data_IF_431244311075
#
_entry.id   IF_431244311075
#
_cell.length_a   1.000
_cell.length_b   1.000
_cell.length_c   1.000
_cell.angle_alpha   90.00
_cell.angle_beta   90.00
_cell.angle_gamma   90.00
#
_symmetry.space_group_name_H-M   'P 1'
#
loop_
_entity.id
_entity.type
_entity.pdbx_description
1 polymer ?
#
# COMPACT_ATOMS: atom_id res chain seq x y z
N UNK A 1 10.57 58.95 -67.43
CA UNK A 1 9.43 59.40 -66.98
C UNK A 1 9.50 58.01 -65.29
N UNK A 2 10.02 58.34 -64.35
CA UNK A 2 10.56 57.49 -63.31
C UNK A 2 9.23 57.74 -62.06
N UNK A 3 8.96 56.50 -61.81
CA UNK A 3 8.15 56.64 -61.29
C UNK A 3 8.70 56.25 -59.30
N UNK A 4 8.26 56.77 -58.90
CA UNK A 4 8.77 56.92 -57.18
C UNK A 4 7.65 55.79 -56.55
N UNK A 5 7.97 54.70 -55.69
CA UNK A 5 7.53 53.60 -54.78
C UNK A 5 7.53 54.38 -53.72
N UNK A 6 6.06 54.30 -53.13
CA UNK A 6 6.36 54.85 -51.36
C UNK A 6 6.69 54.12 -50.38
N UNK A 7 7.93 54.51 -49.36
CA UNK A 7 8.30 53.75 -48.18
C UNK A 7 7.60 53.21 -47.41
N UNK A 8 7.18 51.77 -46.80
CA UNK A 8 6.54 51.57 -45.77
C UNK A 8 6.88 51.64 -44.43
N UNK A 9 6.35 52.52 -43.43
CA UNK A 9 6.56 53.11 -42.03
C UNK A 9 6.76 51.63 -41.44
N UNK A 10 7.16 51.18 -40.12
CA UNK A 10 7.28 50.45 -39.79
C UNK A 10 6.51 50.88 -38.44
N UNK A 11 5.68 50.13 -38.06
CA UNK A 11 5.09 50.51 -36.89
C UNK A 11 5.89 49.74 -35.53
N UNK A 12 5.55 50.45 -34.33
CA UNK A 12 6.65 50.32 -32.96
C UNK A 12 5.57 48.75 -32.64
N UNK A 13 6.84 48.04 -32.13
CA UNK A 13 6.60 46.59 -31.60
C UNK A 13 5.87 47.15 -30.39
N UNK A 14 5.10 47.07 -29.68
CA UNK A 14 4.70 47.19 -28.38
C UNK A 14 5.13 45.94 -27.68
N UNK A 15 6.17 46.24 -26.78
CA UNK A 15 6.51 44.81 -25.68
C UNK A 15 5.23 44.54 -24.61
N UNK A 16 4.53 43.48 -24.58
CA UNK A 16 4.12 42.84 -23.71
C UNK A 16 4.53 42.63 -22.73
N UNK A 17 5.18 42.98 -21.74
CA UNK A 17 5.78 43.02 -20.62
C UNK A 17 5.42 43.80 -19.49
N UNK A 18 4.40 44.07 -19.67
CA UNK A 18 3.52 44.62 -18.34
C UNK A 18 2.64 43.90 -17.53
N UNK A 19 1.96 42.25 -18.57
CA UNK A 19 0.72 41.36 -17.89
C UNK A 19 1.79 40.43 -17.07
N UNK A 20 2.81 39.81 -16.83
CA UNK A 20 3.36 39.64 -15.73
C UNK A 20 3.36 39.60 -14.13
N UNK A 21 3.37 40.94 -14.08
CA UNK A 21 3.47 41.22 -12.69
C UNK A 21 2.35 41.52 -12.00
N UNK A 22 0.89 42.25 -12.84
CA UNK A 22 -0.43 41.87 -12.80
C UNK A 22 -1.42 40.93 -12.05
N UNK A 23 -0.83 39.44 -13.54
CA UNK A 23 -0.93 38.24 -12.79
C UNK A 23 -0.63 37.90 -11.91
N UNK A 24 0.49 37.89 -11.24
CA UNK A 24 1.23 37.29 -10.23
C UNK A 24 0.28 37.97 -9.30
N UNK A 25 0.44 39.66 -8.79
CA UNK A 25 -0.29 39.79 -7.40
C UNK A 25 -1.99 39.51 -7.76
N UNK A 26 -2.63 39.41 -8.69
CA UNK A 26 -3.81 39.09 -8.74
C UNK A 26 -3.64 37.20 -8.05
N UNK A 27 -2.53 36.20 -8.58
CA UNK A 27 -2.51 35.15 -7.90
C UNK A 27 -1.90 35.58 -6.39
N UNK A 28 -1.34 36.33 -5.88
CA UNK A 28 -0.89 35.99 -4.81
C UNK A 28 -2.05 36.52 -4.25
N UNK A 29 -3.07 37.25 -4.30
CA UNK A 29 -4.40 37.57 -3.33
C UNK A 29 -5.62 36.38 -3.57
N UNK A 30 -5.23 35.96 -4.88
CA UNK A 30 -6.87 35.21 -4.59
C UNK A 30 -5.77 33.82 -3.46
N UNK A 31 -4.20 33.23 -3.49
CA UNK A 31 -3.98 32.21 -2.42
C UNK A 31 -4.26 32.90 -1.00
N UNK A 32 -3.96 34.00 -0.90
CA UNK A 32 -4.13 34.75 0.36
C UNK A 32 -5.80 34.85 0.65
N UNK A 33 -6.27 35.28 -0.02
CA UNK A 33 -8.34 34.73 -0.02
C UNK A 33 -8.62 33.25 0.63
N UNK A 34 -7.96 32.48 -0.43
CA UNK A 34 -8.10 31.05 -0.37
C UNK A 34 -7.52 30.72 1.43
N UNK A 35 -6.54 30.84 1.46
CA UNK A 35 -5.93 30.88 2.78
C UNK A 35 -6.84 31.69 4.31
N UNK A 36 -6.99 32.45 3.88
CA UNK A 36 -8.28 33.13 4.56
C UNK A 36 -9.55 32.39 5.25
N UNK A 37 -10.12 31.92 4.05
CA UNK A 37 -10.78 31.22 4.16
C UNK A 37 -11.05 29.88 4.39
N UNK A 38 -10.15 29.37 3.97
CA UNK A 38 -9.94 27.53 4.35
C UNK A 38 -9.15 27.01 5.26
N UNK A 39 -8.40 28.48 5.57
CA UNK A 39 -7.37 27.60 6.62
C UNK A 39 -5.59 27.66 6.01
N UNK A 40 -4.24 27.85 6.61
CA UNK A 40 -3.24 27.74 6.07
C UNK A 40 -2.94 26.01 5.85
N UNK A 41 -2.36 25.67 4.55
CA UNK A 41 -2.42 24.31 4.00
C UNK A 41 -3.71 23.95 2.80
N UNK A 42 -4.73 24.92 2.92
CA UNK A 42 -5.72 24.55 2.13
C UNK A 42 -4.93 24.33 0.45
N UNK A 43 -3.94 25.73 0.01
CA UNK A 43 -3.58 25.68 -1.22
C UNK A 43 -1.60 26.04 -1.17
N UNK A 44 -0.92 25.40 -1.71
CA UNK A 44 -0.08 25.50 -1.85
C UNK A 44 1.00 25.37 -3.08
N UNK A 45 2.21 26.34 -3.03
CA UNK A 45 3.23 25.85 -4.28
C UNK A 45 3.83 24.41 -4.05
N UNK A 46 3.99 23.49 -4.88
CA UNK A 46 4.50 22.20 -5.04
C UNK A 46 5.78 22.24 -4.30
N UNK A 47 6.67 23.25 -5.27
CA UNK A 47 7.83 23.63 -5.34
C UNK A 47 8.42 23.82 -3.35
N UNK A 48 7.97 24.64 -3.33
CA UNK A 48 8.18 25.17 -1.56
C UNK A 48 7.44 24.40 -0.68
N UNK A 49 6.95 22.68 -1.05
CA UNK A 49 6.61 22.13 -0.30
C UNK A 49 7.87 21.07 0.33
N UNK A 50 7.93 21.04 1.31
CA UNK A 50 9.23 20.38 1.87
C UNK A 50 9.34 18.98 1.31
N UNK A 51 11.14 18.87 0.92
CA UNK A 51 11.08 17.43 0.01
C UNK A 51 10.30 16.59 0.12
N UNK A 52 9.81 16.41 -0.73
CA UNK A 52 8.75 14.92 -0.04
C UNK A 52 8.83 14.35 0.95
N UNK A 53 7.92 14.49 1.67
CA UNK A 53 7.46 13.50 2.76
C UNK A 53 7.67 12.03 2.67
N UNK A 54 8.60 11.16 2.98
CA UNK A 54 8.29 9.85 2.84
C UNK A 54 7.14 9.66 3.57
N UNK A 55 6.54 9.01 2.58
CA UNK A 55 5.20 8.00 2.65
C UNK A 55 5.48 7.42 3.67
N UNK A 56 4.17 7.85 4.72
CA UNK A 56 4.47 6.71 6.19
C UNK A 56 3.51 5.23 6.16
N UNK A 57 4.50 4.14 6.12
CA UNK A 57 3.69 2.66 5.60
C UNK A 57 3.38 1.74 6.86
N UNK A 58 2.43 0.76 6.26
CA UNK A 58 2.68 0.01 7.36
C UNK A 58 3.08 -1.23 6.27
N UNK A 59 4.35 -2.24 6.45
CA UNK A 59 4.86 -3.28 6.32
C UNK A 59 3.68 -4.25 6.00
N UNK A 60 3.89 -5.70 4.58
CA UNK A 60 3.08 -6.41 4.61
C UNK A 60 3.09 -7.68 5.28
N UNK A 61 4.69 -7.58 5.65
CA UNK A 61 5.38 -8.83 6.46
C UNK A 61 6.38 -9.73 5.20
N UNK A 62 6.12 -9.49 4.06
CA UNK A 62 6.44 -9.74 3.04
C UNK A 62 7.84 -8.70 1.94
N UNK A 63 9.03 -8.71 2.08
CA UNK A 63 9.68 -7.65 1.85
C UNK A 63 9.99 -7.53 0.54
N UNK A 64 9.73 -8.46 0.09
CA UNK A 64 9.80 -8.56 -1.99
C UNK A 64 8.10 -7.72 -2.35
N UNK A 65 7.28 -7.75 -1.22
CA UNK A 65 5.83 -6.99 -1.71
C UNK A 65 5.96 -5.73 -1.87
N UNK A 66 6.88 -5.54 0.00
CA UNK A 66 6.59 -4.04 0.32
C UNK A 66 7.74 -3.48 -0.74
N UNK A 67 8.72 -4.08 -1.23
CA UNK A 67 9.59 -3.60 -2.10
C UNK A 67 8.52 -3.12 -3.57
N UNK A 68 7.53 -4.37 -3.57
CA UNK A 68 7.27 -4.09 -4.94
C UNK A 68 5.88 -3.10 -5.40
N UNK A 69 5.44 -2.66 -3.56
CA UNK A 69 4.89 -1.12 -3.61
C UNK A 69 5.86 0.24 -3.87
N UNK A 70 6.83 -0.02 -3.66
CA UNK A 70 7.72 0.92 -4.13
C UNK A 70 7.94 2.31 -3.23
N UNK A 71 7.39 2.45 -2.01
CA UNK A 71 7.49 3.11 -0.73
C UNK A 71 7.91 1.88 0.24
N UNK A 72 8.05 0.69 0.38
CA UNK A 72 8.37 -0.09 1.54
C UNK A 72 7.30 -0.65 2.13
N UNK A 73 6.03 -0.48 2.04
CA UNK A 73 5.01 -1.28 2.21
C UNK A 73 3.40 -0.46 1.87
N UNK A 74 2.31 -0.77 2.47
CA UNK A 74 1.12 -0.09 2.23
C UNK A 74 0.86 1.41 2.73
N UNK A 75 0.93 2.57 1.77
CA UNK A 75 0.73 3.36 2.50
C UNK A 75 -0.43 4.15 3.19
N UNK A 76 0.50 4.65 4.15
CA UNK A 76 -1.26 5.19 5.39
C UNK A 76 -2.18 6.37 4.91
N UNK A 77 -3.23 6.26 5.34
CA UNK A 77 -4.45 6.99 4.98
C UNK A 77 -4.69 7.01 3.37
N UNK A 78 -4.55 5.61 2.88
CA UNK A 78 -5.35 5.14 1.96
C UNK A 78 -6.31 4.32 1.77
N UNK A 79 -6.65 4.07 1.05
CA UNK A 79 -7.60 2.88 0.40
C UNK A 79 -6.62 1.78 -0.73
N UNK A 80 -6.89 0.89 -0.11
CA UNK A 80 -6.36 -0.27 -0.72
C UNK A 80 -7.38 -1.76 -1.21
N UNK A 81 -6.88 -2.30 -2.24
CA UNK A 81 -7.63 -3.38 -2.65
C UNK A 81 -6.84 -4.43 -2.58
N UNK A 82 -7.24 -5.87 -2.47
CA UNK A 82 -6.33 -6.78 -2.55
C UNK A 82 -7.22 -7.59 -3.30
N UNK A 83 -7.26 -8.14 -3.78
CA UNK A 83 -8.40 -9.17 -4.79
C UNK A 83 -7.25 -10.44 -5.52
N UNK A 84 -8.24 -11.36 -5.34
CA UNK A 84 -7.73 -12.67 -6.22
C UNK A 84 -8.52 -13.91 -5.98
N UNK A 85 -8.19 -15.14 -6.60
CA UNK A 85 -8.69 -16.39 -6.25
C UNK A 85 -9.18 -16.33 -5.05
N UNK A 86 -10.04 -17.60 -4.41
CA UNK A 86 -10.44 -18.18 -3.43
C UNK A 86 -8.62 -19.29 -2.73
N UNK A 87 -8.55 -18.89 -1.47
CA UNK A 87 -7.52 -19.66 -1.25
C UNK A 87 -5.74 -19.08 -1.87
N UNK A 88 -5.95 -17.65 -1.72
CA UNK A 88 -4.95 -17.24 -2.70
C UNK A 88 -3.99 -16.36 -1.60
N UNK A 89 -4.15 -16.39 -0.66
CA UNK A 89 -3.76 -15.67 0.91
C UNK A 89 -3.83 -14.37 0.96
N UNK A 90 -5.31 -13.44 0.35
CA UNK A 90 -5.59 -12.59 0.81
C UNK A 90 -5.70 -11.84 2.42
N UNK A 91 -6.93 -12.81 3.02
CA UNK A 91 -6.88 -12.69 4.75
C UNK A 91 -5.62 -12.98 5.23
N UNK A 92 -4.67 -13.74 4.98
CA UNK A 92 -3.57 -13.75 5.57
C UNK A 92 -2.65 -12.78 5.56
N UNK A 93 -2.58 -12.30 4.06
CA UNK A 93 -1.98 -11.13 4.30
C UNK A 93 -2.28 -9.82 5.07
N UNK A 94 -3.45 -9.38 5.33
CA UNK A 94 -4.31 -8.75 5.82
C UNK A 94 -3.42 -8.87 7.62
N UNK A 95 -4.15 -10.42 8.23
CA UNK A 95 -3.42 -10.33 9.12
C UNK A 95 -2.28 -9.93 9.70
N UNK A 96 -1.26 -10.42 8.66
CA UNK A 96 0.01 -9.96 8.87
C UNK A 96 0.11 -8.44 8.94
N UNK A 97 -0.32 -7.88 8.43
CA UNK A 97 -0.71 -6.37 8.22
C UNK A 97 -0.97 -5.67 9.10
N UNK A 98 -2.05 -6.32 9.87
CA UNK A 98 -2.58 -5.94 11.64
C UNK A 98 -1.42 -6.09 12.34
N UNK A 99 -0.46 -7.38 12.27
CA UNK A 99 0.39 -7.66 13.27
C UNK A 99 1.46 -6.73 13.06
N UNK A 100 1.88 -6.25 11.87
CA UNK A 100 2.92 -5.25 11.89
C UNK A 100 2.82 -4.10 12.15
N UNK A 101 0.75 -3.72 11.58
CA UNK A 101 0.47 -2.45 12.91
C UNK A 101 0.38 -2.18 13.99
N UNK A 102 -0.15 -3.43 14.35
CA UNK A 102 0.49 -3.40 15.78
C UNK A 102 1.81 -3.60 16.95
N UNK A 103 2.50 -4.07 16.01
CA UNK A 103 4.37 -4.21 16.26
C UNK A 103 4.92 -3.00 16.36
N UNK A 104 4.39 -2.11 15.76
CA UNK A 104 4.77 -0.46 15.55
C UNK A 104 3.83 -0.23 16.50
N UNK A 105 3.63 -0.24 17.48
CA UNK A 105 2.35 0.46 18.44
C UNK A 105 1.41 1.14 18.03
N UNK A 106 0.44 0.97 16.71
CA UNK A 106 -0.13 1.19 16.49
C UNK A 106 -1.81 0.23 16.71
N UNK A 107 -2.74 0.66 16.23
CA UNK A 107 -4.25 0.28 16.43
C UNK A 107 -4.59 -0.19 15.05
N UNK A 108 -5.81 -1.66 15.48
CA UNK A 108 -6.00 -2.16 14.27
C UNK A 108 -7.73 -2.39 14.69
N UNK A 109 -8.45 -2.54 13.61
CA UNK A 109 -9.80 -3.07 13.77
C UNK A 109 -10.15 -4.08 12.07
N UNK A 110 -11.03 -4.88 12.20
CA UNK A 110 -11.42 -5.95 11.50
C UNK A 110 -12.60 -6.06 11.55
N UNK A 111 -13.47 -5.81 9.81
CA UNK A 111 -15.03 -5.70 9.94
C UNK A 111 -15.07 -6.80 9.12
N UNK A 112 -15.35 -7.95 9.75
CA UNK A 112 -15.66 -9.67 9.23
C UNK A 112 -17.49 -9.68 9.17
N UNK A 113 -17.16 -9.46 7.55
CA UNK A 113 -18.76 -9.50 7.00
C UNK A 113 -18.64 -10.98 6.19
N UNK A 114 -17.57 -12.08 6.42
CA UNK A 114 -17.99 -13.18 5.49
C UNK A 114 -18.03 -13.96 7.17
N UNK A 115 -17.71 -13.50 8.44
CA UNK A 115 -17.97 -14.26 9.74
C UNK A 115 -16.75 -15.28 9.87
N UNK A 116 -16.04 -15.38 8.88
CA UNK A 116 -15.02 -16.44 8.88
C UNK A 116 -13.36 -16.16 9.50
N UNK A 117 -13.53 -15.39 10.43
CA UNK A 117 -12.40 -15.01 11.11
C UNK A 117 -11.71 -16.03 12.15
N UNK A 118 -10.82 -16.63 11.88
CA UNK A 118 -10.35 -17.80 13.04
C UNK A 118 -9.36 -17.10 13.69
N UNK A 119 -9.79 -16.92 15.01
CA UNK A 119 -8.94 -15.99 16.20
C UNK A 119 -7.17 -16.99 16.67
N UNK A 120 -7.43 -18.22 16.36
CA UNK A 120 -6.39 -18.89 16.75
C UNK A 120 -5.30 -18.91 15.60
N UNK A 121 -5.87 -19.17 14.28
CA UNK A 121 -4.90 -18.30 12.91
C UNK A 121 -4.26 -17.04 13.26
N UNK A 122 -5.66 -15.91 13.32
CA UNK A 122 -4.71 -14.57 14.00
C UNK A 122 -3.57 -14.51 14.56
N UNK A 123 -3.88 -15.08 16.06
CA UNK A 123 -2.66 -15.37 17.15
C UNK A 123 -1.41 -16.06 16.58
N UNK A 124 -1.60 -16.94 15.72
CA UNK A 124 -0.53 -17.44 15.23
C UNK A 124 0.69 -17.05 14.20
N UNK A 125 -0.58 -15.69 13.81
CA UNK A 125 0.33 -14.75 12.24
C UNK A 125 0.97 -13.32 13.45
N UNK A 126 1.05 -13.46 14.56
CA UNK A 126 1.20 -12.29 15.40
C UNK A 126 0.48 -11.41 15.79
N UNK A 127 -0.95 -11.26 15.33
CA UNK A 127 -1.81 -10.47 15.95
C UNK A 127 -2.32 -11.11 17.57
N UNK A 128 -2.13 -9.69 18.16
CA UNK A 128 -2.62 -9.18 19.21
C UNK A 128 -3.89 -9.03 19.77
N UNK A 129 -4.96 -9.75 19.75
CA UNK A 129 -6.08 -10.37 20.03
C UNK A 129 -7.40 -9.52 20.89
N UNK A 130 -5.94 -9.13 21.84
CA UNK A 130 -6.56 -8.70 22.95
C UNK A 130 -6.97 -6.59 22.94
N UNK A 131 -5.88 -6.24 21.89
CA UNK A 131 -6.07 -5.30 21.24
C UNK A 131 -6.89 -4.85 19.72
N UNK A 132 -7.13 -6.23 19.37
CA UNK A 132 -8.17 -6.23 18.18
C UNK A 132 -9.52 -5.82 17.92
N UNK A 133 -9.75 -4.58 17.77
CA UNK A 133 -11.59 -4.65 17.38
C UNK A 133 -11.80 -5.35 16.34
N UNK A 134 -13.32 -6.02 16.62
CA UNK A 134 -13.54 -6.80 15.63
C UNK A 134 -14.95 -6.71 15.94
N UNK A 135 -15.74 -6.45 14.16
CA UNK A 135 -16.93 -6.25 14.24
C UNK A 135 -17.74 -7.25 12.96
N UNK A 136 -18.38 -7.47 13.56
CA UNK A 136 -19.23 -8.87 12.42
C UNK A 136 -20.63 -7.98 12.25
N UNK A 137 -20.66 -7.14 10.85
CA UNK A 137 -21.71 -6.40 10.60
C UNK A 137 -23.13 -7.22 10.07
N UNK A 138 -24.50 -7.15 9.93
CA UNK A 138 -25.42 -8.07 9.15
C UNK A 138 -25.67 -7.57 7.91
N UNK A 139 -24.93 -6.12 7.70
CA UNK A 139 -25.68 -5.60 6.45
C UNK A 139 -24.28 -4.77 5.82
N UNK A 140 -24.52 -4.75 4.03
CA UNK A 140 -23.63 -3.86 3.83
C UNK A 140 -23.63 -2.18 4.43
N UNK A 141 -24.36 -1.32 4.76
CA UNK A 141 -24.36 -0.44 5.13
C UNK A 141 -24.32 -0.20 6.90
N UNK A 142 -24.13 -1.39 7.60
CA UNK A 142 -23.81 -1.42 8.69
C UNK A 142 -21.60 -1.00 9.25
N UNK A 143 -21.25 -2.63 8.14
CA UNK A 143 -19.76 -2.49 8.09
C UNK A 143 -19.12 -0.84 7.39
N UNK A 144 -19.97 -0.50 6.58
CA UNK A 144 -19.50 0.68 6.02
C UNK A 144 -19.90 2.40 6.64
N UNK A 145 -20.83 1.90 7.54
CA UNK A 145 -20.93 3.17 9.13
C UNK A 145 -19.93 2.20 9.89
N UNK A 146 -19.82 1.82 10.56
CA UNK A 146 -18.55 1.19 11.15
C UNK A 146 -17.30 1.68 10.69
N UNK A 147 -16.97 1.49 9.84
CA UNK A 147 -15.66 1.80 9.33
C UNK A 147 -15.92 2.80 9.00
N UNK A 148 -16.40 3.75 8.56
CA UNK A 148 -16.75 5.29 8.73
C UNK A 148 -16.20 5.86 10.23
N UNK A 149 -17.24 5.65 11.09
CA UNK A 149 -17.09 5.89 12.46
C UNK A 149 -15.64 5.68 12.79
N UNK A 150 -15.28 4.73 13.05
CA UNK A 150 -13.80 4.17 13.00
C UNK A 150 -12.84 5.04 12.24
N UNK A 151 -12.60 5.17 11.38
CA UNK A 151 -11.89 6.20 10.51
C UNK A 151 -11.98 7.60 11.12
N UNK A 152 -13.01 8.08 11.21
CA UNK A 152 -13.60 9.77 11.66
C UNK A 152 -12.43 9.70 13.12
N UNK A 153 -12.85 8.52 13.85
CA UNK A 153 -12.08 8.75 15.60
C UNK A 153 -10.62 9.29 15.28
N UNK A 154 -9.83 8.71 14.06
CA UNK A 154 -8.25 9.36 13.97
C UNK A 154 -7.31 8.30 15.21
N UNK A 155 -7.87 7.48 15.66
CA UNK A 155 -7.31 6.78 16.68
C UNK A 155 -6.83 5.28 16.03
N UNK A 156 -6.99 4.64 14.66
CA UNK A 156 -6.73 3.91 14.04
C UNK A 156 -5.62 3.87 13.04
N UNK A 157 -4.79 2.83 12.95
CA UNK A 157 -3.71 2.59 12.08
C UNK A 157 -4.30 2.16 10.72
N UNK A 158 -5.28 0.82 10.78
CA UNK A 158 -5.25 0.23 9.90
C UNK A 158 -6.84 0.03 10.16
N UNK A 159 -7.77 0.20 9.35
CA UNK A 159 -8.94 -0.79 9.11
C UNK A 159 -8.98 -2.23 7.90
N UNK A 160 -9.29 -3.07 7.95
CA UNK A 160 -10.04 -4.28 7.24
C UNK A 160 -11.11 -4.49 6.91
N UNK A 161 -11.77 -4.74 6.06
CA UNK A 161 -13.15 -5.22 5.47
C UNK A 161 -12.69 -6.59 4.81
N UNK A 162 -13.29 -7.43 5.33
CA UNK A 162 -13.06 -8.65 4.92
C UNK A 162 -14.44 -9.62 4.53
N UNK A 163 -15.30 -9.47 3.37
CA UNK A 163 -15.17 -9.14 1.91
C UNK A 163 -16.16 -8.17 1.48
N UNK A 164 -15.33 -7.47 0.80
CA UNK A 164 -16.65 -6.46 -0.82
C UNK A 164 -18.17 -7.54 -1.14
N UNK A 165 -17.30 -8.46 -1.65
CA UNK A 165 -18.30 -10.06 -1.69
C UNK A 165 -19.37 -10.14 -0.95
N UNK A 166 -19.03 -9.95 0.32
CA UNK A 166 -20.38 -9.87 1.45
C UNK A 166 -20.83 -8.85 2.04
N UNK A 167 -20.23 -7.55 1.31
CA UNK A 167 -21.13 -6.60 1.48
C UNK A 167 -22.76 -6.50 1.01
N UNK A 168 -23.68 -6.92 1.43
CA UNK A 168 -25.31 -7.27 1.23
C UNK A 168 -25.56 -5.84 1.37
N UNK A 169 -26.83 -4.90 0.72
CA UNK A 169 -27.67 -4.15 0.79
C UNK A 169 -28.48 -4.37 1.67
N UNK A 170 -28.64 -3.68 2.81
CA UNK A 170 -29.59 -4.22 3.94
C UNK A 170 -31.10 -4.64 2.92
N UNK A 171 -31.67 -3.80 1.97
CA UNK A 171 -32.89 -3.57 0.74
C UNK A 171 -32.47 -4.79 0.42
N UNK A 172 -31.59 -5.51 0.01
CA UNK A 172 -31.56 -6.78 -0.31
C UNK A 172 -31.69 -8.05 0.53
N UNK A 173 -31.25 -7.70 1.86
CA UNK A 173 -31.47 -9.00 2.94
C UNK A 173 -32.88 -8.84 3.60
N UNK A 174 -33.49 -7.78 3.03
CA UNK A 174 -34.90 -7.25 3.67
C UNK A 174 -36.28 -7.94 2.64
N UNK A 175 -35.69 -8.27 1.22
CA UNK A 175 -36.30 -8.27 -0.05
C UNK A 175 -36.61 -9.54 -0.04
N UNK A 176 -37.60 -9.86 -1.32
CA UNK A 176 -38.20 -11.04 -1.64
C UNK A 176 -37.12 -12.06 -2.32
N UNK A 177 -36.88 -13.36 -2.19
CA UNK A 177 -36.16 -14.25 -2.97
C UNK A 177 -36.44 -14.29 -4.29
N UNK A 178 -35.37 -13.58 -4.85
CA UNK A 178 -35.86 -13.21 -6.81
C UNK A 178 -35.82 -12.16 -6.81
N UNK A 179 -35.99 -10.84 -6.18
CA UNK A 179 -36.12 -9.44 -6.51
C UNK A 179 -34.80 -9.09 -6.96
N UNK A 180 -34.95 -8.14 -8.21
CA UNK A 180 -33.99 -7.78 -9.02
C UNK A 180 -33.22 -6.65 -8.23
N UNK A 181 -32.44 -7.19 -7.50
CA UNK A 181 -30.75 -6.15 -6.73
C UNK A 181 -29.61 -5.34 -7.15
N UNK A 182 -30.28 -5.38 -8.80
CA UNK A 182 -29.26 -5.08 -9.64
C UNK A 182 -28.33 -3.84 -9.23
N UNK A 183 -26.92 -3.83 -9.27
CA UNK A 183 -26.02 -2.50 -8.74
C UNK A 183 -26.43 -1.47 -7.46
N UNK A 184 -27.56 -2.22 -6.24
CA UNK A 184 -27.75 -1.92 -5.21
C UNK A 184 -26.36 -1.71 -4.46
N UNK A 185 -25.23 -2.97 -4.48
CA UNK A 185 -24.08 -3.13 -3.83
C UNK A 185 -22.98 -2.21 -4.59
N UNK A 186 -22.82 -1.65 -5.73
CA UNK A 186 -22.13 -0.74 -6.52
C UNK A 186 -22.53 0.73 -5.87
N UNK A 187 -23.61 0.91 -5.90
CA UNK A 187 -24.48 2.10 -5.46
C UNK A 187 -23.82 2.53 -3.45
N UNK A 188 -24.09 1.66 -3.18
CA UNK A 188 -23.21 1.18 -1.46
C UNK A 188 -21.83 1.48 -1.28
N UNK A 189 -21.16 1.39 -2.34
CA UNK A 189 -20.01 1.08 -2.20
C UNK A 189 -19.19 2.69 -2.75
N UNK A 190 -20.01 3.19 -3.97
CA UNK A 190 -19.59 4.21 -4.66
C UNK A 190 -19.75 5.94 -3.58
N UNK A 191 -20.92 5.29 -2.79
CA UNK A 191 -21.72 6.23 -1.51
C UNK A 191 -20.71 6.09 -0.71
N UNK A 192 -20.22 5.47 -0.06
CA UNK A 192 -19.29 5.22 1.16
C UNK A 192 -17.48 5.54 0.73
N UNK A 193 -17.28 5.00 -0.42
CA UNK A 193 -16.02 5.51 -0.81
C UNK A 193 -16.08 6.97 -0.84
N UNK A 194 -16.63 7.60 -1.78
CA UNK A 194 -16.65 8.85 -1.77
C UNK A 194 -16.60 9.84 -0.39
N UNK A 195 -17.37 9.45 0.53
CA UNK A 195 -16.77 9.80 1.84
C UNK A 195 -15.48 9.27 2.95
N UNK A 196 -15.38 7.81 2.69
CA UNK A 196 -14.05 7.30 3.06
C UNK A 196 -12.78 7.96 2.55
N UNK A 197 -12.51 8.35 1.35
CA UNK A 197 -11.07 8.72 1.33
C UNK A 197 -11.07 10.25 1.52
N UNK A 198 -11.69 11.02 2.21
CA UNK A 198 -11.45 12.22 2.92
C UNK A 198 -10.79 11.95 4.67
N UNK A 199 -11.67 11.10 4.63
CA UNK A 199 -11.78 10.53 5.98
C UNK A 199 -10.61 10.22 6.64
N UNK A 200 -10.06 9.07 5.68
CA UNK A 200 -9.09 8.19 6.13
C UNK A 200 -7.18 9.15 5.85
N UNK A 201 -7.74 9.74 4.95
CA UNK A 201 -6.45 10.66 4.62
C UNK A 201 -6.37 11.64 5.25
N UNK A 202 -7.22 12.31 5.93
CA UNK A 202 -7.07 13.05 7.19
C UNK A 202 -6.65 12.27 8.23
N UNK A 203 -7.33 11.20 8.58
CA UNK A 203 -7.05 10.30 9.96
C UNK A 203 -5.54 9.72 9.78
N UNK A 204 -5.06 9.28 8.58
CA UNK A 204 -3.66 8.75 8.16
C UNK A 204 -4.27 7.11 8.19
N UNK A 205 -5.11 6.84 8.42
CA UNK A 205 -5.62 5.36 8.40
C UNK A 205 -5.65 4.51 7.41
N UNK A 206 -5.20 3.62 7.50
CA UNK A 206 -5.50 2.79 5.74
C UNK A 206 -6.44 1.59 6.17
N UNK A 207 -7.27 1.98 5.33
CA UNK A 207 -8.21 1.17 4.84
C UNK A 207 -7.92 -0.29 3.74
N UNK A 208 -8.27 -1.08 3.94
CA UNK A 208 -7.91 -2.40 3.29
C UNK A 208 -9.22 -3.35 3.08
N UNK A 209 -9.35 -3.44 1.64
CA UNK A 209 -10.95 -3.86 0.96
C UNK A 209 -10.13 -5.66 0.79
N UNK A 210 -10.44 -6.53 1.14
CA UNK A 210 -10.47 -7.71 0.53
C UNK A 210 -11.27 -8.09 -0.80
N UNK A 211 -11.32 -8.67 -2.00
CA UNK A 211 -12.58 -9.02 -2.88
C UNK A 211 -11.82 -10.43 -4.00
N UNK A 212 -13.06 -10.80 -3.93
CA UNK A 212 -13.10 -11.94 -4.80
C UNK A 212 -13.22 -11.73 -6.01
N UNK A 213 -12.68 -12.90 -7.16
CA UNK A 213 -12.83 -12.50 -8.50
C UNK A 213 -14.36 -13.38 -9.09
N UNK A 214 -14.95 -12.72 -9.79
CA UNK A 214 -16.02 -12.97 -10.64
C UNK A 214 -15.64 -13.11 -12.09
N UNK A 215 -16.22 -14.48 -12.88
CA UNK A 215 -16.21 -13.87 -14.70
C UNK A 215 -17.21 -13.84 -15.10
N UNK A 216 -17.26 -12.28 -15.47
CA UNK A 216 -18.33 -12.10 -17.23
C UNK A 216 -18.20 -13.38 -17.94
N UNK A 217 -19.84 -13.47 -18.39
CA UNK A 217 -20.63 -14.43 -19.33
C UNK A 217 -20.14 -13.16 -20.81
N UNK A 218 -19.33 -13.98 -21.60
CA UNK A 218 -19.92 -13.27 -22.82
C UNK A 218 -18.98 -12.40 -23.48
N UNK A 219 -17.85 -12.00 -22.53
CA UNK A 219 -16.80 -11.56 -22.70
C UNK A 219 -15.45 -11.99 -23.84
N UNK A 220 -15.81 -11.82 -25.09
CA UNK A 220 -14.97 -12.69 -26.47
C UNK A 220 -13.58 -12.08 -26.47
N UNK A 221 -13.05 -10.37 -25.55
CA UNK A 221 -11.99 -9.79 -26.07
C UNK A 221 -11.53 -9.29 -24.72
N UNK A 222 -10.25 -9.39 -24.31
CA UNK A 222 -9.77 -8.83 -23.25
C UNK A 222 -9.98 -10.25 -21.59
N UNK A 223 -9.91 -9.27 -20.49
CA UNK A 223 -9.85 -10.23 -19.45
C UNK A 223 -11.30 -10.28 -19.03
N UNK A 224 -11.95 -11.79 -18.57
CA UNK A 224 -13.63 -11.68 -18.09
C UNK A 224 -13.58 -11.45 -16.93
N UNK A 225 -12.23 -11.55 -15.99
CA UNK A 225 -11.96 -11.61 -14.58
C UNK A 225 -12.63 -10.25 -14.24
N UNK A 226 -13.84 -9.75 -13.01
CA UNK A 226 -13.91 -8.72 -12.23
C UNK A 226 -14.33 -8.80 -10.90
N UNK A 227 -14.16 -7.49 -10.39
CA UNK A 227 -14.75 -7.91 -9.09
C UNK A 227 -16.08 -7.26 -8.50
N UNK A 228 -16.42 -7.52 -7.81
CA UNK A 228 -17.91 -7.50 -7.19
C UNK A 228 -17.66 -5.92 -6.57
N UNK A 229 -18.88 -5.28 -6.13
CA UNK A 229 -18.81 -4.25 -5.80
C UNK A 229 -18.94 -3.02 -6.74
N UNK A 230 -18.61 -3.23 -7.66
CA UNK A 230 -18.87 -2.47 -9.51
C UNK A 230 -17.77 -1.77 -9.46
N UNK A 231 -17.93 -0.23 -9.98
CA UNK A 231 -16.31 0.12 -10.62
C UNK A 231 -15.73 1.26 -9.57
N UNK A 232 -16.68 1.45 -8.64
CA UNK A 232 -15.69 2.38 -7.60
C UNK A 232 -14.69 2.15 -6.82
N UNK A 233 -14.56 1.08 -6.14
CA UNK A 233 -12.88 0.62 -5.68
C UNK A 233 -12.19 0.87 -6.85
N UNK A 234 -12.45 0.33 -7.87
CA UNK A 234 -11.30 0.68 -8.97
C UNK A 234 -10.72 1.71 -8.92
N UNK A 235 -11.65 2.55 -9.08
CA UNK A 235 -11.09 3.97 -8.88
C UNK A 235 -10.22 4.82 -7.94
N UNK A 236 -11.34 4.66 -6.33
CA UNK A 236 -10.86 5.02 -5.26
C UNK A 236 -9.63 4.72 -4.33
N UNK A 237 -9.75 3.22 -4.94
CA UNK A 237 -8.07 2.59 -4.43
C UNK A 237 -6.93 3.58 -4.78
N UNK A 238 -6.17 3.89 -4.15
CA UNK A 238 -4.63 4.31 -3.93
C UNK A 238 -3.51 3.25 -4.46
N UNK A 239 -3.80 1.51 -4.12
CA UNK A 239 -3.21 0.69 -4.81
C UNK A 239 -3.89 -0.51 -5.06
N UNK A 240 -4.10 -1.20 -5.55
CA UNK A 240 -4.70 -2.58 -6.02
C UNK A 240 -3.63 -3.85 -6.13
N UNK A 241 -4.18 -4.95 -5.46
CA UNK A 241 -3.03 -5.87 -5.42
C UNK A 241 -3.44 -7.29 -6.10
N UNK A 242 -3.23 -7.43 -6.91
CA UNK A 242 -3.79 -9.02 -7.80
C UNK A 242 -3.00 -10.52 -6.62
N UNK A 243 -3.02 -10.86 -6.10
CA UNK A 243 -3.05 -12.29 -5.44
C UNK A 243 -3.09 -13.51 -6.19
N UNK A 244 -1.83 -13.95 -6.59
CA UNK A 244 -2.42 -15.49 -7.05
C UNK A 244 -1.69 -16.86 -6.57
N UNK A 245 -2.12 -18.23 -6.24
CA UNK A 245 -1.44 -18.97 -5.59
C UNK A 245 -1.07 -19.48 -6.97
N UNK A 246 0.81 -19.92 -7.16
CA UNK A 246 1.56 -20.32 -8.06
C UNK A 246 1.72 -21.69 -8.39
N UNK A 247 2.10 -21.85 -6.94
CA UNK A 247 2.36 -23.45 -6.79
C UNK A 247 1.82 -24.06 -5.28
N UNK A 248 1.89 -25.17 -5.34
CA UNK A 248 1.97 -25.62 -3.44
C UNK A 248 3.13 -25.96 -3.02
N UNK A 249 3.65 -25.71 -2.07
CA UNK A 249 4.67 -26.20 -1.54
C UNK A 249 4.47 -27.35 -0.98
N UNK A 250 5.38 -28.52 -0.79
CA UNK A 250 4.92 -29.73 -0.34
C UNK A 250 6.70 -30.14 0.66
N UNK A 251 6.80 -30.70 1.44
CA UNK A 251 8.16 -31.27 2.22
C UNK A 251 8.51 -32.43 1.47
N UNK A 252 9.22 -33.12 2.02
CA UNK A 252 9.92 -34.59 1.10
C UNK A 252 9.33 -35.22 1.45
N UNK A 253 8.47 -35.28 1.86
CA UNK A 253 7.17 -36.56 2.01
C UNK A 253 6.01 -36.30 0.99
N UNK A 254 6.14 -35.30 0.54
CA UNK A 254 4.75 -34.89 -0.48
C UNK A 254 3.81 -34.37 0.20
N UNK A 255 3.60 -33.95 1.56
CA UNK A 255 2.63 -33.26 2.21
C UNK A 255 2.98 -32.03 1.86
N UNK A 256 1.58 -31.41 1.66
CA UNK A 256 1.39 -30.10 1.11
C UNK A 256 1.72 -29.22 2.59
N UNK A 257 2.39 -27.86 2.80
CA UNK A 257 3.23 -27.72 3.71
C UNK A 257 2.79 -25.97 3.59
N UNK A 258 2.58 -25.40 2.22
CA UNK A 258 2.21 -23.68 2.23
C UNK A 258 2.05 -23.42 0.82
N UNK A 259 1.88 -22.31 0.51
CA UNK A 259 1.89 -21.68 -0.96
C UNK A 259 2.92 -20.98 -1.96
N UNK A 260 3.28 -21.10 -2.27
CA UNK A 260 4.11 -19.94 -3.45
C UNK A 260 3.16 -18.89 -4.28
N UNK A 261 3.16 -17.94 -3.64
CA UNK A 261 2.20 -16.58 -4.01
C UNK A 261 2.76 -15.58 -4.70
N UNK A 262 2.06 -15.45 -6.09
CA UNK A 262 2.24 -14.10 -6.60
C UNK A 262 1.11 -13.14 -6.43
N UNK A 263 1.96 -11.82 -6.09
CA UNK A 263 1.34 -10.11 -6.29
C UNK A 263 1.45 -9.55 -7.58
N UNK A 264 1.08 -9.25 -8.08
CA UNK A 264 0.82 -8.08 -9.14
C UNK A 264 0.06 -6.64 -8.19
N UNK A 265 0.76 -5.50 -8.77
CA UNK A 265 0.37 -3.79 -8.34
C UNK A 265 0.04 -3.54 -9.76
N UNK A 266 -1.26 -4.13 -9.80
CA UNK A 266 -2.31 -3.53 -10.81
C UNK A 266 -2.51 -2.40 -10.78
N UNK A 267 -2.35 -1.40 -10.02
CA UNK A 267 -2.90 0.14 -9.49
C UNK A 267 -2.33 0.19 -8.22
N UNK A 268 -1.15 1.78 -8.67
CA UNK A 268 -0.18 2.61 -7.60
C UNK A 268 -0.40 3.67 -7.71
N UNK A 269 -1.07 4.54 -7.08
CA UNK A 269 -0.90 5.93 -6.67
C UNK A 269 0.17 6.77 -6.11
N UNK A 270 1.35 6.16 -5.45
CA UNK A 270 2.04 6.25 -4.72
C UNK A 270 3.58 5.85 -5.48
N UNK A 271 3.78 5.05 -6.17
CA UNK A 271 4.75 4.66 -6.93
C UNK A 271 4.39 4.25 -8.78
N UNK A 272 5.07 3.65 -9.25
CA UNK A 272 4.94 3.36 -10.44
C UNK A 272 4.42 1.57 -10.78
N UNK A 273 3.26 1.41 -11.52
CA UNK A 273 2.27 0.28 -10.85
C UNK A 273 3.15 -0.21 -11.74
N UNK A 274 1.98 -2.20 -11.99
CA UNK A 274 2.99 -2.92 -12.53
C UNK A 274 3.77 -3.93 -11.74
N UNK A 275 4.69 -3.64 -10.97
CA UNK A 275 5.67 -4.34 -10.30
C UNK A 275 5.06 -6.07 -9.43
N UNK A 276 6.09 -6.80 -9.84
CA UNK A 276 5.10 -8.39 -9.31
C UNK A 276 6.01 -8.46 -8.19
N UNK A 277 5.91 -9.37 -7.56
CA UNK A 277 6.67 -9.76 -6.14
C UNK A 277 6.04 -11.20 -5.79
N UNK A 278 6.78 -11.91 -5.76
CA UNK A 278 6.72 -13.85 -5.02
C UNK A 278 6.90 -13.63 -3.71
N UNK A 279 6.23 -14.61 -2.58
CA UNK A 279 6.55 -14.99 -1.65
C UNK A 279 6.31 -16.07 -0.87
N UNK A 280 6.53 -16.97 -0.38
CA UNK A 280 5.76 -17.82 0.61
C UNK A 280 4.97 -17.57 1.53
N UNK A 281 3.73 -18.66 1.44
CA UNK A 281 2.62 -18.42 2.74
C UNK A 281 2.85 -20.15 3.38
N UNK A 282 3.36 -20.58 4.44
CA UNK A 282 3.02 -21.53 5.24
C UNK A 282 1.98 -21.52 5.77
N UNK A 283 1.51 -22.98 5.56
CA UNK A 283 0.23 -23.02 6.92
C UNK A 283 0.44 -23.19 7.93
N UNK A 284 -0.62 -22.37 8.83
CA UNK A 284 -0.11 -22.20 9.92
C UNK A 284 0.42 -21.18 10.27
N UNK A 285 1.52 -20.89 10.08
CA UNK A 285 2.78 -19.86 9.48
C UNK A 285 2.59 -18.68 9.28
N UNK A 286 1.74 -18.39 8.20
CA UNK A 286 1.59 -17.04 7.46
C UNK A 286 2.77 -17.13 6.11
N UNK A 287 3.12 -15.69 6.22
CA UNK A 287 4.08 -15.44 5.45
C UNK A 287 5.39 -15.98 6.23
N UNK A 288 6.59 -16.03 5.21
CA UNK A 288 7.67 -16.67 5.20
C UNK A 288 8.56 -15.36 5.01
N UNK A 289 8.85 -14.62 6.17
CA UNK A 289 9.19 -13.66 6.07
C UNK A 289 10.94 -13.45 5.64
N UNK A 290 11.53 -14.52 6.48
CA UNK A 290 13.12 -14.83 5.84
C UNK A 290 13.19 -15.63 4.71
N UNK A 291 12.43 -16.25 4.48
CA UNK A 291 12.30 -16.88 2.79
C UNK A 291 12.46 -15.25 1.66
N UNK A 292 11.43 -15.03 2.22
CA UNK A 292 11.45 -13.01 1.48
C UNK A 292 12.46 -12.55 1.21
N UNK A 293 12.89 -12.23 2.56
CA UNK A 293 14.48 -11.66 2.51
C UNK A 293 15.27 -12.27 2.02
N UNK A 294 15.49 -13.71 1.85
CA UNK A 294 16.91 -14.40 1.23
C UNK A 294 16.15 -14.14 -0.52
N UNK A 295 15.05 -14.42 -0.60
CA UNK A 295 14.86 -14.27 -2.31
C UNK A 295 15.26 -12.69 -2.71
N UNK A 296 14.83 -11.80 -2.43
CA UNK A 296 15.62 -10.87 -2.16
C UNK A 296 16.96 -10.01 -2.59
N UNK A 297 17.80 -10.55 -1.50
CA UNK A 297 18.52 -10.47 -0.94
C UNK A 297 19.81 -10.89 -2.47
N UNK A 298 19.66 -12.49 -2.07
CA UNK A 298 20.09 -12.85 -3.60
C UNK A 298 19.73 -11.85 -4.84
N UNK A 299 18.48 -12.34 -5.07
CA UNK A 299 18.04 -11.17 -6.11
C UNK A 299 18.96 -10.07 -6.77
N UNK A 300 19.00 -9.44 -5.63
CA UNK A 300 20.17 -8.24 -5.40
C UNK A 300 21.57 -8.51 -5.27
N UNK A 301 22.13 -9.69 -5.27
CA UNK A 301 22.98 -9.92 -5.21
C UNK A 301 23.68 -9.42 -3.99
N UNK A 302 22.91 -9.19 -2.66
CA UNK A 302 23.44 -8.72 -1.56
C UNK A 302 24.02 -10.28 -0.95
N UNK A 303 23.67 -10.86 -1.17
CA UNK A 303 23.64 -12.60 -0.99
C UNK A 303 23.86 -13.72 -2.15
N UNK A 304 24.80 -14.65 -2.23
CA UNK A 304 25.39 -15.11 -3.03
C UNK A 304 25.47 -16.46 -2.88
N UNK A 305 25.08 -17.41 -3.70
CA UNK A 305 25.19 -18.98 -3.84
C UNK A 305 26.63 -19.27 -4.15
N UNK A 306 26.82 -19.86 -3.18
CA UNK A 306 28.31 -20.75 -3.33
C UNK A 306 28.02 -21.89 -3.65
N UNK A 307 27.80 -22.46 -4.82
CA UNK A 307 27.36 -24.34 -4.26
C UNK A 307 26.15 -24.69 -3.89
N UNK A 308 26.26 -25.42 -2.93
CA UNK A 308 24.89 -26.00 -2.00
C UNK A 308 25.54 -24.64 -0.96
N UNK A 309 25.99 -24.19 -0.74
CA UNK A 309 25.72 -22.39 0.80
C UNK A 309 25.00 -21.70 -0.16
N UNK A 310 24.74 -20.86 1.25
CA UNK A 310 24.33 -18.94 1.10
C UNK A 310 25.46 -18.26 1.64
N UNK A 311 26.05 -17.52 0.85
CA UNK A 311 27.01 -16.70 1.70
C UNK A 311 26.83 -15.80 1.67
N UNK A 312 27.10 -14.62 2.64
CA UNK A 312 26.54 -13.13 2.83
C UNK A 312 28.01 -12.33 3.82
N UNK A 313 28.17 -11.21 2.77
CA UNK A 313 29.80 -10.40 3.34
C UNK A 313 30.90 -11.51 3.48
N UNK A 314 31.09 -12.26 2.39
CA UNK A 314 32.69 -13.85 2.80
C UNK A 314 32.22 -14.98 3.40
N UNK A 315 31.13 -14.88 4.55
CA UNK A 315 31.12 -16.15 5.84
C UNK A 315 29.64 -16.83 5.42
N UNK A 316 29.59 -17.88 5.12
CA UNK A 316 28.84 -18.83 4.97
C UNK A 316 27.32 -18.77 6.29
N UNK A 317 26.14 -18.44 5.82
CA UNK A 317 25.02 -18.26 6.23
C UNK A 317 24.32 -19.69 6.34
N UNK A 318 24.56 -20.85 5.24
CA UNK A 318 23.83 -21.67 5.72
C UNK A 318 23.75 -22.73 4.41
N UNK A 319 23.71 -23.95 4.56
CA UNK A 319 23.94 -24.92 3.53
C UNK A 319 22.31 -25.30 2.91
N UNK A 320 21.60 -24.46 1.97
CA UNK A 320 21.01 -24.15 1.17
C UNK A 320 19.42 -23.38 2.05
N UNK A 321 18.49 -23.31 0.64
CA UNK A 321 17.85 -21.93 1.88
C UNK A 321 16.85 -21.82 2.72
N UNK A 322 16.73 -23.43 3.75
CA UNK A 322 16.07 -23.86 4.77
C UNK A 322 16.93 -23.67 5.75
N UNK A 323 18.63 -23.73 5.90
CA UNK A 323 19.44 -23.67 6.65
C UNK A 323 19.73 -22.15 6.56
N UNK A 324 19.36 -21.33 5.45
CA UNK A 324 20.12 -20.02 5.90
C UNK A 324 18.77 -19.39 6.08
N UNK A 325 17.67 -19.42 6.21
CA UNK A 325 16.09 -19.21 6.60
C UNK A 325 16.20 -19.26 8.10
N UNK A 326 16.54 -20.67 8.40
CA UNK A 326 16.75 -21.03 10.04
C UNK A 326 17.69 -19.98 10.48
N UNK A 327 19.06 -20.02 10.21
CA UNK A 327 19.91 -18.59 10.35
C UNK A 327 18.85 -17.56 10.55
N UNK A 328 18.66 -16.59 9.67
CA UNK A 328 17.78 -15.47 9.29
C UNK A 328 16.73 -15.29 10.54
N UNK A 329 16.20 -16.42 11.47
CA UNK A 329 15.25 -16.51 11.95
C UNK A 329 15.63 -16.39 13.38
N UNK A 330 17.14 -16.87 13.58
CA UNK A 330 17.36 -17.27 14.93
C UNK A 330 18.22 -15.81 15.19
N UNK A 331 18.97 -15.10 14.02
CA UNK A 331 19.77 -14.42 14.25
C UNK A 331 19.29 -12.59 13.41
N UNK A 332 18.21 -11.92 14.35
CA UNK A 332 17.51 -11.16 14.46
C UNK A 332 19.04 -9.61 13.76
N UNK A 333 19.76 -9.21 14.12
CA UNK A 333 20.75 -8.74 13.92
C UNK A 333 21.63 -8.74 12.51
N UNK A 334 21.77 -10.42 11.89
CA UNK A 334 21.88 -10.27 10.81
C UNK A 334 20.89 -10.18 9.77
N UNK A 335 19.75 -10.45 9.86
CA UNK A 335 19.01 -10.09 9.10
C UNK A 335 18.29 -8.70 8.68
N UNK A 336 18.91 -7.92 10.21
CA UNK A 336 18.52 -6.50 9.83
C UNK A 336 19.68 -5.92 8.95
N UNK A 337 20.92 -6.19 9.24
CA UNK A 337 21.90 -5.91 8.60
C UNK A 337 21.69 -5.99 7.20
N UNK A 338 21.12 -7.80 6.77
CA UNK A 338 20.94 -7.70 5.36
C UNK A 338 19.88 -6.85 4.59
N UNK A 339 18.82 -6.86 5.41
CA UNK A 339 17.59 -5.49 4.84
C UNK A 339 18.10 -4.14 4.39
N UNK A 340 19.10 -3.78 5.24
CA UNK A 340 19.62 -2.87 4.95
C UNK A 340 20.18 -2.78 3.89
N UNK A 341 21.79 -3.90 3.36
CA UNK A 341 21.93 -3.61 2.39
C UNK A 341 21.23 -4.07 1.12
N UNK A 342 20.35 -4.73 1.29
CA UNK A 342 19.39 -4.20 0.20
C UNK A 342 18.77 -3.22 -0.32
N UNK A 343 18.79 -2.53 0.79
CA UNK A 343 18.01 -1.37 0.82
C UNK A 343 18.95 -0.11 0.07
N UNK A 344 20.59 0.16 0.23
CA UNK A 344 21.53 0.50 0.25
C UNK A 344 21.69 0.25 -1.05
N UNK A 345 21.38 -1.31 -1.54
CA UNK A 345 21.76 -1.29 -2.97
C UNK A 345 20.53 -0.66 -4.03
N UNK A 346 19.16 -0.84 -3.68
CA UNK A 346 18.02 -0.57 -4.20
C UNK A 346 17.93 0.97 -4.37
N UNK A 347 18.34 1.55 -3.60
CA UNK A 347 18.22 3.09 -3.51
C UNK A 347 19.58 3.65 -2.91
N UNK A 348 20.50 3.87 -4.15
CA UNK A 348 21.83 4.07 -3.53
C UNK A 348 21.48 5.85 -3.10
N UNK A 349 21.23 6.68 -3.81
CA UNK A 349 20.90 8.28 -3.23
C UNK A 349 20.59 8.77 -1.72
N UNK A 350 19.51 7.47 -1.54
CA UNK A 350 19.05 7.63 0.01
C UNK A 350 19.91 7.52 1.05
N UNK A 351 21.62 6.17 0.64
CA UNK A 351 22.01 6.00 1.30
C UNK A 351 22.82 7.47 2.12
N UNK A 352 23.04 8.30 0.53
CA UNK A 352 24.43 8.98 0.84
C UNK A 352 23.57 10.70 1.92
N UNK A 353 22.20 10.87 2.10
CA UNK A 353 21.50 11.19 2.92
C UNK A 353 21.47 11.02 4.59
N UNK A 354 21.64 9.48 4.57
CA UNK A 354 21.48 9.03 5.92
C UNK A 354 22.51 8.79 6.42
N UNK A 355 23.64 8.74 5.82
CA UNK A 355 25.47 8.80 5.98
C UNK A 355 25.85 10.06 6.35
N UNK A 356 25.02 11.44 5.72
CA UNK A 356 25.41 12.80 6.49
C UNK A 356 24.91 13.20 6.85
N UNK A 357 23.76 12.91 7.60
CA UNK A 357 23.27 12.77 8.89
C UNK A 357 23.72 12.12 10.37
N UNK A 358 23.84 11.07 10.01
CA UNK A 358 24.76 10.09 11.08
C UNK A 358 25.77 11.03 11.66
N UNK A 359 26.63 11.05 10.31
CA UNK A 359 27.72 12.27 10.71
C UNK A 359 27.49 13.24 11.37
N UNK A 360 26.48 14.07 10.93
CA UNK A 360 26.06 15.45 11.45
C UNK A 360 25.27 15.28 13.12
N UNK A 361 25.01 14.32 13.31
CA UNK A 361 24.75 13.80 14.86
C UNK A 361 25.73 13.50 15.82
N UNK A 362 26.81 12.89 14.98
CA UNK A 362 28.05 12.47 15.27
C UNK A 362 29.16 13.41 15.86
N UNK A 363 28.89 14.75 15.38
CA UNK A 363 29.98 15.84 15.73
C UNK A 363 29.32 17.06 16.32
N UNK A 364 28.00 16.75 17.38
CA UNK A 364 27.74 17.96 17.61
C UNK A 364 28.84 18.28 19.26
N UNK A 365 29.49 18.75 19.73
CA UNK A 365 30.72 18.93 20.23
C UNK A 365 29.80 19.22 21.94
N UNK A 366 29.94 18.36 23.12
CA UNK A 366 30.35 18.86 24.28
C UNK A 366 31.16 20.15 24.52
N UNK A 367 31.11 21.32 24.10
CA UNK A 367 31.85 22.46 24.86
C UNK A 367 30.45 23.58 24.78
N UNK A 368 30.55 24.20 25.60
CA UNK A 368 29.98 25.14 26.75
C UNK A 368 29.51 24.85 27.83
N UNK A 369 30.65 24.29 28.91
CA UNK A 369 30.63 24.68 30.29
C UNK A 369 31.98 25.25 30.86
N UNK A 370 32.40 26.28 30.79
CA UNK A 370 32.79 27.36 31.71
C UNK A 370 32.63 28.38 31.99
#
# INVERSE_FOLDING_TARGET
MATKTPSKSKAPVTSHSTGSGEKQRNLDSAIQSITKTFGEGSIMRLGNAPSQKKIDVISTGALSMDLALGVGGLPRGRIIEIYGPESSGKTTVMLHVIANAQKAGGTAAFIDAEHALDPGYARRLGVNLDDLLVSQPDSGEEALTICETLARSGALDVIVVDSVAALVPKAELEGDMGMATMGMQARLMSQALRKLTSILNKAKTTCLFTNQLREKVGVMFGSPETTPGGKALKFYASVRIDIRRKETLKDSSGVAMGNHVKVKIVKNKVAPPFAEAEFDIIYNQGINRESSILDVAQSCGVVQKRGAWIQYDGELIGQGKEAARAALAENAELTEKIIRDIMLKRNPQEAEVTEDQSAKEAVSPADEAN
#
